data_IF_127049616454
#
_entry.id   IF_127049616454
#
_cell.length_a   1.000
_cell.length_b   1.000
_cell.length_c   1.000
_cell.angle_alpha   90.00
_cell.angle_beta   90.00
_cell.angle_gamma   90.00
#
_symmetry.space_group_name_H-M   'P 1'
#
loop_
_entity.id
_entity.type
_entity.pdbx_description
1 polymer ?
#
# COMPACT_ATOMS: atom_id res chain seq x y z
N UNK A 1 -16.95 7.65 14.32
CA UNK A 1 -16.77 7.81 12.59
C UNK A 1 -15.91 8.67 12.66
N UNK A 2 -14.60 8.84 12.34
CA UNK A 2 -13.72 9.82 12.02
C UNK A 2 -14.42 10.43 10.56
N UNK A 3 -14.61 11.39 9.99
CA UNK A 3 -15.39 11.96 8.59
C UNK A 3 -14.00 12.17 8.08
N UNK A 4 -13.88 10.92 6.94
CA UNK A 4 -12.67 10.99 5.95
C UNK A 4 -12.67 12.23 5.33
N UNK A 5 -11.36 12.99 5.34
CA UNK A 5 -11.59 14.52 4.91
C UNK A 5 -10.60 14.39 3.90
N UNK A 6 -9.91 13.37 3.11
CA UNK A 6 -9.43 13.21 2.30
C UNK A 6 -9.38 11.70 1.49
N UNK A 7 -8.91 11.39 0.32
CA UNK A 7 -9.46 9.95 -0.32
C UNK A 7 -7.83 9.14 0.27
N UNK A 8 -7.43 9.89 0.32
CA UNK A 8 -5.42 8.50 0.78
C UNK A 8 -5.84 9.08 2.59
N UNK A 9 -6.55 9.33 3.70
CA UNK A 9 -6.43 9.31 5.24
C UNK A 9 -7.36 7.44 5.59
N UNK A 10 -6.67 7.69 6.59
CA UNK A 10 -7.17 6.32 7.63
C UNK A 10 -6.39 5.07 6.79
N UNK A 11 -6.88 4.14 6.81
CA UNK A 11 -6.14 3.19 6.61
C UNK A 11 -6.42 2.40 4.63
N UNK A 12 -5.17 2.55 3.90
CA UNK A 12 -5.35 1.94 2.56
C UNK A 12 -4.61 0.75 2.51
N UNK A 13 -5.78 -0.28 2.28
CA UNK A 13 -4.87 -1.48 2.31
C UNK A 13 -4.44 -1.83 0.51
N UNK A 14 -2.91 -1.76 0.54
CA UNK A 14 -1.82 -1.90 -0.41
C UNK A 14 -2.66 -3.93 -0.89
N UNK A 15 -3.63 -3.99 -1.43
CA UNK A 15 -3.86 -5.58 -2.05
C UNK A 15 -2.95 -6.33 -2.86
N UNK A 16 -3.08 -7.34 -1.95
CA UNK A 16 -2.51 -8.65 -2.98
C UNK A 16 -3.67 -9.03 -3.87
N UNK A 17 -3.54 -9.82 -5.06
CA UNK A 17 -3.97 -10.34 -6.16
C UNK A 17 -3.85 -11.62 -5.94
N UNK A 18 -5.66 -12.23 -5.98
CA UNK A 18 -5.30 -13.75 -5.75
C UNK A 18 -5.48 -14.22 -6.93
N UNK A 19 -4.39 -15.01 -7.42
CA UNK A 19 -4.25 -15.99 -8.96
C UNK A 19 -4.84 -17.48 -9.02
N UNK A 20 -4.74 -17.74 -9.77
CA UNK A 20 -4.81 -18.49 -9.71
C UNK A 20 -3.97 -20.06 -9.81
N UNK A 21 -4.14 -21.33 -9.77
CA UNK A 21 -2.82 -22.07 -10.18
C UNK A 21 -2.16 -21.96 -11.33
N UNK A 22 -0.82 -22.56 -11.43
CA UNK A 22 -0.29 -22.77 -12.83
C UNK A 22 -1.06 -23.22 -14.26
N UNK A 23 -1.63 -24.60 -13.58
CA UNK A 23 -2.32 -25.12 -14.29
C UNK A 23 -3.44 -24.25 -15.16
N UNK A 24 -3.60 -22.60 -14.84
CA UNK A 24 -5.24 -21.68 -15.15
C UNK A 24 -3.89 -20.69 -15.48
N UNK A 25 -2.58 -20.56 -16.15
CA UNK A 25 -2.13 -19.97 -15.79
C UNK A 25 -1.76 -18.50 -15.35
N UNK A 26 -2.09 -19.06 -13.80
CA UNK A 26 -1.61 -17.84 -12.58
C UNK A 26 -2.65 -16.26 -12.94
N UNK A 27 -3.79 -16.72 -14.36
CA UNK A 27 -4.61 -15.86 -14.22
C UNK A 27 -4.79 -15.41 -13.02
N UNK A 28 -5.42 -13.93 -13.02
CA UNK A 28 -6.28 -13.32 -11.77
C UNK A 28 -7.63 -13.97 -11.30
N UNK A 29 -7.88 -14.24 -10.29
CA UNK A 29 -8.97 -14.15 -9.41
C UNK A 29 -10.22 -12.94 -9.59
N UNK A 30 -10.54 -12.48 -10.16
CA UNK A 30 -11.54 -11.61 -10.19
C UNK A 30 -12.48 -11.45 -9.19
N UNK A 31 -13.09 -12.56 -8.97
CA UNK A 31 -14.15 -13.06 -8.17
C UNK A 31 -13.72 -12.91 -6.66
N UNK A 32 -12.39 -13.35 -6.23
CA UNK A 32 -11.92 -13.19 -4.91
C UNK A 32 -11.30 -12.11 -5.15
N UNK A 33 -10.83 -11.55 -5.69
CA UNK A 33 -10.44 -10.13 -5.57
C UNK A 33 -11.76 -9.35 -4.80
N UNK A 34 -12.48 -9.25 -6.04
CA UNK A 34 -13.70 -8.26 -5.66
C UNK A 34 -14.09 -9.09 -3.92
N UNK A 35 -14.55 -10.12 -3.56
CA UNK A 35 -14.59 -10.69 -1.79
C UNK A 35 -13.05 -9.97 -1.02
N UNK A 36 -12.19 -10.07 -1.41
CA UNK A 36 -11.31 -9.60 -0.82
C UNK A 36 -11.80 -7.65 -0.63
N UNK A 37 -11.56 -7.53 -1.25
CA UNK A 37 -12.17 -5.84 -1.20
C UNK A 37 -13.05 -5.44 -0.52
N UNK A 38 -14.23 -5.90 -0.50
CA UNK A 38 -15.17 -5.82 0.30
C UNK A 38 -15.27 -6.20 1.90
N UNK A 39 -14.47 -7.38 1.96
CA UNK A 39 -13.62 -7.71 3.37
C UNK A 39 -13.19 -6.62 3.78
N UNK A 40 -12.37 -6.24 3.19
CA UNK A 40 -11.32 -5.13 3.95
C UNK A 40 -12.26 -3.93 4.31
N UNK A 41 -13.00 -3.38 3.44
CA UNK A 41 -13.89 -2.36 3.47
C UNK A 41 -14.69 -2.19 4.81
N UNK A 42 -15.56 -4.11 4.87
CA UNK A 42 -16.65 -4.53 5.67
C UNK A 42 -15.98 -4.58 6.97
N UNK A 43 -14.24 -4.92 7.42
CA UNK A 43 -14.08 -5.00 8.64
C UNK A 43 -13.32 -3.57 9.02
N UNK A 44 -13.28 -2.27 8.29
CA UNK A 44 -13.21 -1.18 8.79
C UNK A 44 -12.30 -0.57 7.88
N UNK A 45 -11.33 -1.20 7.31
CA UNK A 45 -10.19 -0.34 6.26
C UNK A 45 -10.80 0.61 5.31
N UNK A 46 -9.92 1.91 5.41
CA UNK A 46 -10.71 3.49 4.65
C UNK A 46 -10.78 3.09 3.33
N UNK A 47 -10.03 2.31 2.65
CA UNK A 47 -9.71 2.24 1.28
C UNK A 47 -8.78 1.37 0.61
N UNK A 48 -8.46 0.88 -0.81
CA UNK A 48 -8.03 -0.05 -1.41
C UNK A 48 -6.81 0.42 -2.26
N UNK A 49 -5.59 -0.19 -2.03
CA UNK A 49 -4.39 -0.06 -3.02
C UNK A 49 -4.38 -0.76 -4.23
N UNK A 50 -5.21 -0.96 -5.21
CA UNK A 50 -4.67 -1.96 -6.38
C UNK A 50 -3.22 -1.40 -7.35
N UNK A 51 -3.03 -2.30 -8.01
CA UNK A 51 -1.83 -2.26 -8.41
C UNK A 51 -0.50 -1.77 -7.84
N UNK A 52 -0.54 -1.43 -6.49
CA UNK A 52 0.64 -1.72 -5.49
C UNK A 52 2.26 -2.93 -6.29
N UNK A 53 2.87 -3.03 -5.19
CA UNK A 53 4.19 -3.71 -5.69
C UNK A 53 3.38 -4.99 -4.57
N UNK A 54 2.55 -4.66 -3.99
CA UNK A 54 1.99 -5.87 -3.14
C UNK A 54 1.37 -6.73 -4.18
N UNK A 55 0.52 -6.09 -4.77
CA UNK A 55 -0.52 -6.64 -6.16
C UNK A 55 0.40 -7.26 -7.18
N UNK A 56 1.61 -6.95 -7.33
CA UNK A 56 2.43 -7.79 -8.27
C UNK A 56 2.77 -7.02 -9.65
N UNK A 57 2.25 -5.90 -9.64
CA UNK A 57 1.70 -5.08 -10.81
C UNK A 57 2.51 -5.30 -11.43
N UNK A 58 3.75 -5.45 -11.71
CA UNK A 58 4.95 -5.59 -12.46
C UNK A 58 4.54 -6.96 -13.54
N UNK A 59 4.26 -7.49 -13.27
CA UNK A 59 3.46 -8.98 -13.66
C UNK A 59 2.29 -8.94 -14.64
N UNK A 60 1.62 -7.83 -14.62
CA UNK A 60 0.08 -7.82 -15.23
C UNK A 60 0.60 -7.38 -16.18
N UNK A 61 -0.77 -7.71 -17.29
CA UNK A 61 -0.77 -7.14 -18.41
C UNK A 61 -1.54 -5.99 -18.19
N UNK A 62 -1.79 -5.22 -19.76
CA UNK A 62 -2.34 -3.65 -19.47
C UNK A 62 -3.90 -3.79 -19.07
N UNK A 63 -3.90 -5.18 -19.77
CA UNK A 63 -5.63 -5.55 -19.41
C UNK A 63 -5.79 -6.23 -18.07
N UNK A 64 -4.80 -6.67 -17.44
CA UNK A 64 -5.37 -6.88 -16.33
C UNK A 64 -5.29 -6.30 -15.55
N UNK A 65 -4.63 -4.85 -15.21
CA UNK A 65 -4.06 -4.05 -14.79
C UNK A 65 -5.40 -3.02 -14.59
N UNK A 66 -5.72 -2.78 -15.76
CA UNK A 66 -7.28 -2.23 -16.28
C UNK A 66 -8.75 -2.85 -15.49
N UNK A 67 -8.55 -4.06 -15.31
CA UNK A 67 -9.47 -4.62 -15.23
C UNK A 67 -9.39 -4.67 -13.56
N UNK A 68 -7.97 -4.99 -12.55
CA UNK A 68 -8.13 -5.04 -11.55
C UNK A 68 -8.59 -3.56 -10.50
N UNK A 69 -8.17 -2.48 -11.24
CA UNK A 69 -8.72 -1.54 -10.91
C UNK A 69 -10.33 -1.00 -10.56
N UNK A 70 -11.09 -1.46 -11.67
CA UNK A 70 -12.60 -1.69 -12.34
C UNK A 70 -12.92 -2.75 -11.46
N UNK A 71 -12.63 -4.01 -11.07
CA UNK A 71 -12.88 -4.76 -9.49
C UNK A 71 -13.13 -3.92 -8.64
N UNK A 72 -11.96 -3.08 -8.23
CA UNK A 72 -11.80 -2.79 -7.05
C UNK A 72 -12.99 -1.66 -6.52
N UNK A 73 -13.19 -0.87 -7.76
CA UNK A 73 -14.23 0.26 -7.79
C UNK A 73 -15.54 0.09 -7.62
N UNK A 74 -15.65 -1.31 -8.36
CA UNK A 74 -17.27 -1.92 -8.52
C UNK A 74 -17.23 -2.69 -7.27
N UNK A 75 -16.24 -3.56 -6.76
CA UNK A 75 -16.46 -4.20 -4.95
C UNK A 75 -16.68 -3.12 -3.95
N UNK A 76 -15.81 -2.04 -3.94
CA UNK A 76 -15.96 -0.89 -2.67
C UNK A 76 -17.51 -0.14 -3.29
N UNK A 77 -18.64 -0.45 -3.91
CA UNK A 77 -19.61 -0.23 -4.56
C UNK A 77 -19.86 1.24 -5.36
N UNK A 78 -18.84 1.24 -6.05
CA UNK A 78 -18.17 2.30 -6.83
C UNK A 78 -18.37 3.88 -5.96
N UNK A 79 -17.56 3.54 -4.96
CA UNK A 79 -17.33 4.49 -4.08
C UNK A 79 -15.52 4.29 -4.22
N UNK A 80 -15.43 5.09 -5.61
CA UNK A 80 -14.21 5.05 -6.41
C UNK A 80 -13.31 6.21 -5.24
N UNK A 81 -13.59 7.23 -4.47
CA UNK A 81 -12.84 7.77 -3.67
C UNK A 81 -12.55 6.59 -2.37
N UNK A 82 -12.39 5.69 -2.22
CA UNK A 82 -11.92 4.28 -1.62
C UNK A 82 -10.84 3.53 -2.29
N UNK A 83 -10.62 4.01 -3.56
CA UNK A 83 -9.10 3.49 -4.27
C UNK A 83 -7.94 4.43 -4.96
N UNK A 84 -7.20 4.23 -4.36
CA UNK A 84 -5.77 4.47 -4.65
C UNK A 84 -5.08 3.70 -5.13
N UNK A 85 -5.33 3.92 -6.91
CA UNK A 85 -4.41 2.39 -7.95
C UNK A 85 -2.75 3.10 -7.81
N UNK A 86 -2.29 2.29 -7.91
CA UNK A 86 -0.54 2.34 -8.57
C UNK A 86 -0.36 2.70 -9.68
N UNK A 87 -0.21 3.63 -10.26
CA UNK A 87 0.16 4.11 -11.62
C UNK A 87 1.52 4.17 -12.19
N UNK A 88 2.29 3.38 -11.31
CA UNK A 88 3.44 3.49 -11.97
C UNK A 88 4.01 2.66 -12.95
N UNK A 89 4.80 3.52 -13.39
CA UNK A 89 5.70 2.60 -14.87
C UNK A 89 7.30 3.59 -14.97
N UNK A 90 7.56 2.79 -16.06
CA UNK A 90 9.45 3.01 -16.27
C UNK A 90 9.31 4.25 -17.33
N UNK A 91 8.49 4.84 -17.47
CA UNK A 91 8.30 6.11 -18.30
C UNK A 91 6.99 6.89 -17.79
N UNK A 92 7.06 8.42 -18.07
CA UNK A 92 5.87 9.12 -17.70
C UNK A 92 4.43 8.48 -18.52
N UNK A 93 5.21 8.74 -19.85
CA UNK A 93 3.91 8.12 -20.60
C UNK A 93 3.02 7.22 -20.47
N UNK A 94 3.40 6.56 -19.64
CA UNK A 94 2.97 4.85 -19.08
C UNK A 94 2.23 5.36 -18.21
N UNK A 95 2.93 5.58 -16.95
CA UNK A 95 2.47 6.48 -15.78
C UNK A 95 0.99 7.46 -16.00
N UNK A 96 0.93 8.08 -17.32
CA UNK A 96 -0.18 8.99 -17.42
C UNK A 96 -1.21 7.70 -17.46
N UNK A 97 -1.30 7.00 -18.66
CA UNK A 97 -2.11 6.19 -19.38
C UNK A 97 -2.65 5.69 -18.04
N UNK A 98 -2.08 4.87 -17.06
CA UNK A 98 -2.54 4.47 -15.72
C UNK A 98 -3.57 5.43 -15.41
N UNK A 99 -2.71 6.65 -14.62
CA UNK A 99 -3.65 7.80 -14.08
C UNK A 99 -4.84 8.05 -15.20
N UNK A 100 -5.01 8.34 -16.55
CA UNK A 100 -6.02 8.40 -17.39
C UNK A 100 -7.05 7.05 -16.59
N UNK A 101 -6.86 5.95 -17.12
CA UNK A 101 -7.69 4.52 -16.56
C UNK A 101 -8.04 4.76 -15.73
N UNK A 102 -7.25 4.93 -14.15
CA UNK A 102 -7.83 5.13 -13.14
C UNK A 102 -8.89 6.29 -12.82
N UNK A 103 -8.88 7.72 -13.67
CA UNK A 103 -9.40 8.36 -13.34
C UNK A 103 -10.85 7.78 -14.12
N UNK A 104 -11.03 7.86 -15.47
CA UNK A 104 -12.54 7.19 -15.96
C UNK A 104 -12.85 5.69 -14.89
N UNK A 105 -11.81 4.77 -14.55
CA UNK A 105 -12.75 4.06 -13.35
C UNK A 105 -13.31 4.43 -11.93
N UNK A 106 -12.97 5.72 -11.60
CA UNK A 106 -13.63 6.32 -10.89
C UNK A 106 -12.82 6.77 -9.22
N UNK A 107 -11.44 6.21 -9.57
CA UNK A 107 -10.42 6.50 -8.56
C UNK A 107 -10.25 7.73 -7.89
N UNK A 108 -10.15 7.96 -6.55
CA UNK A 108 -10.29 9.47 -5.91
C UNK A 108 -9.05 9.99 -5.59
N UNK A 109 -7.80 8.79 -5.55
CA UNK A 109 -6.31 9.86 -6.17
C UNK A 109 -5.54 8.27 -6.79
N UNK A 110 -4.03 8.34 -7.12
CA UNK A 110 -3.49 7.91 -7.21
C UNK A 110 -1.95 7.69 -6.48
N UNK A 111 -1.42 6.30 -6.60
CA UNK A 111 -0.13 5.89 -6.27
C UNK A 111 1.00 6.15 -6.84
N UNK A 112 2.16 6.89 -7.17
CA UNK A 112 3.00 7.11 -7.70
C UNK A 112 4.23 6.77 -7.31
N UNK A 113 5.14 5.65 -7.90
CA UNK A 113 6.85 5.47 -7.39
C UNK A 113 7.76 6.82 -8.07
N UNK A 114 8.87 7.42 -8.11
CA UNK A 114 9.75 7.98 -9.22
C UNK A 114 9.77 6.54 -9.96
N UNK A 115 10.79 7.31 -11.30
CA UNK A 115 11.25 6.43 -12.18
C UNK A 115 12.02 5.43 -12.06
N UNK A 116 11.98 4.59 -12.00
CA UNK A 116 12.77 3.31 -11.58
C UNK A 116 13.88 2.84 -12.55
N UNK A 117 13.54 3.29 -13.75
CA UNK A 117 14.54 2.05 -15.04
C UNK A 117 16.26 2.78 -15.11
N UNK A 118 15.77 3.80 -13.95
CA UNK A 118 17.28 4.16 -13.60
C UNK A 118 17.52 5.30 -12.95
N UNK A 119 18.78 5.44 -11.99
CA UNK A 119 18.64 6.69 -10.95
C UNK A 119 18.21 7.83 -11.82
N UNK A 120 17.22 8.38 -11.81
CA UNK A 120 16.56 9.78 -11.84
C UNK A 120 17.49 10.79 -11.01
N UNK A 121 17.75 11.95 -11.65
CA UNK A 121 17.84 13.13 -10.87
C UNK A 121 16.92 13.77 -10.32
N UNK A 122 16.77 14.90 -9.50
CA UNK A 122 15.70 15.60 -8.81
C UNK A 122 14.97 16.18 -10.30
N UNK A 123 15.36 16.78 -11.27
CA UNK A 123 14.51 17.41 -12.39
C UNK A 123 13.89 16.58 -13.11
N UNK A 124 14.67 15.09 -13.48
CA UNK A 124 13.51 14.21 -14.25
C UNK A 124 12.52 13.63 -13.21
N UNK A 125 12.68 13.45 -11.79
CA UNK A 125 11.86 13.22 -11.15
C UNK A 125 10.32 14.04 -10.94
N UNK A 126 10.89 15.47 -10.89
CA UNK A 126 10.15 16.54 -10.82
C UNK A 126 9.17 16.68 -12.28
N UNK A 127 9.72 16.50 -13.29
CA UNK A 127 9.42 16.42 -14.90
C UNK A 127 7.74 14.86 -14.41
N UNK A 128 8.33 13.87 -13.91
CA UNK A 128 7.67 12.61 -14.24
C UNK A 128 6.58 13.18 -13.40
N UNK A 129 6.55 13.75 -12.08
CA UNK A 129 5.35 14.12 -11.06
C UNK A 129 4.17 15.22 -11.58
N UNK A 130 4.90 16.36 -12.28
CA UNK A 130 4.52 16.91 -12.74
C UNK A 130 3.02 16.42 -14.14
N UNK A 131 3.83 15.18 -14.95
CA UNK A 131 3.03 15.36 -16.09
C UNK A 131 2.08 13.82 -15.28
N UNK A 132 2.33 13.22 -14.39
CA UNK A 132 1.50 12.64 -14.03
C UNK A 132 0.38 13.35 -13.33
N UNK A 133 0.68 14.24 -12.56
CA UNK A 133 -0.39 15.48 -11.85
C UNK A 133 -1.23 16.03 -12.66
N UNK A 134 -0.22 16.27 -14.14
CA UNK A 134 -1.30 17.21 -15.14
C UNK A 134 -2.63 16.32 -15.81
N UNK A 135 -2.49 15.21 -15.35
CA UNK A 135 -3.80 14.37 -15.62
C UNK A 135 -5.42 14.32 -14.78
N UNK A 136 -5.21 15.02 -13.40
CA UNK A 136 -6.14 15.93 -13.31
C UNK A 136 -6.48 15.12 -11.56
N UNK A 137 -5.74 13.43 -11.25
CA UNK A 137 -6.05 13.24 -9.98
C UNK A 137 -5.25 13.47 -8.89
N UNK A 138 -5.50 13.18 -7.75
CA UNK A 138 -4.53 13.87 -6.53
C UNK A 138 -3.07 12.71 -7.00
N UNK A 139 -2.06 13.27 -6.83
CA UNK A 139 -1.06 12.25 -6.55
C UNK A 139 -0.36 11.92 -5.38
N UNK A 140 -0.26 10.70 -4.89
CA UNK A 140 0.18 10.57 -3.50
C UNK A 140 1.77 9.75 -4.21
N UNK A 141 2.79 10.44 -3.36
CA UNK A 141 3.85 10.19 -3.98
C UNK A 141 4.50 8.95 -3.26
N UNK A 142 5.10 7.74 -3.41
CA UNK A 142 5.59 6.57 -3.07
C UNK A 142 6.82 6.44 -3.04
N UNK A 143 7.95 7.22 -1.34
CA UNK A 143 9.11 7.33 -1.44
C UNK A 143 9.99 5.65 -0.95
N UNK A 144 10.22 4.58 -1.95
CA UNK A 144 10.54 3.53 -2.07
C UNK A 144 11.82 3.44 -2.28
N UNK A 145 13.54 3.98 -1.66
CA UNK A 145 14.72 4.02 -2.16
C UNK A 145 15.24 2.81 -2.28
N UNK A 146 14.65 1.79 -1.86
CA UNK A 146 15.11 0.14 -1.74
C UNK A 146 15.09 -0.34 -3.14
N UNK A 147 13.60 0.07 -3.61
CA UNK A 147 13.24 -0.46 -4.58
C UNK A 147 13.36 0.02 -5.71
N UNK A 148 13.64 1.70 -5.93
CA UNK A 148 13.60 2.22 -7.13
C UNK A 148 15.11 2.95 -7.43
N UNK A 149 16.19 2.90 -5.99
CA UNK A 149 17.09 3.87 -6.35
C UNK A 149 17.00 5.05 -6.25
N UNK A 150 16.07 5.50 -6.50
CA UNK A 150 15.56 7.21 -6.00
C UNK A 150 15.02 7.19 -5.03
N UNK A 151 15.59 8.26 -4.17
CA UNK A 151 15.36 8.71 -2.85
C UNK A 151 14.56 10.14 -3.41
N UNK A 152 13.29 10.00 -2.19
CA UNK A 152 12.04 11.18 -2.71
C UNK A 152 12.50 11.79 -0.98
N UNK A 153 14.11 12.95 -1.11
CA UNK A 153 14.14 13.54 0.23
C UNK A 153 13.19 13.84 0.94
N UNK A 154 13.02 14.61 2.27
CA UNK A 154 12.17 16.16 2.60
C UNK A 154 12.15 17.26 1.71
N UNK A 155 13.33 17.70 1.23
CA UNK A 155 13.73 18.92 0.78
C UNK A 155 13.24 18.58 -0.71
N UNK A 156 13.33 17.40 -1.38
CA UNK A 156 12.92 17.20 -2.86
C UNK A 156 10.68 16.83 -2.51
N UNK A 157 10.44 16.39 -1.73
CA UNK A 157 9.28 16.27 -1.26
C UNK A 157 8.80 17.35 -1.35
N UNK A 158 9.29 18.26 -0.33
CA UNK A 158 9.00 19.84 -0.33
C UNK A 158 8.77 20.75 -1.85
N UNK A 159 9.84 20.51 -2.65
CA UNK A 159 9.63 21.05 -4.01
C UNK A 159 8.56 20.75 -5.20
N UNK A 160 8.10 19.23 -4.68
CA UNK A 160 7.25 18.59 -5.35
C UNK A 160 5.85 18.99 -4.79
N UNK A 161 5.41 19.22 -3.85
CA UNK A 161 4.33 19.87 -2.70
C UNK A 161 4.23 20.93 -3.48
N UNK A 162 5.32 22.12 -3.01
CA UNK A 162 5.35 23.53 -3.84
C UNK A 162 4.77 23.82 -4.92
N UNK A 163 5.05 22.67 -6.00
CA UNK A 163 4.65 22.46 -7.45
C UNK A 163 3.11 22.16 -8.01
N UNK A 164 2.90 21.53 -6.62
CA UNK A 164 1.30 21.25 -7.08
C UNK A 164 1.48 19.99 -7.02
N UNK A 165 2.32 19.10 -7.69
CA UNK A 165 2.52 17.97 -7.88
C UNK A 165 2.22 16.94 -7.26
N UNK A 166 2.10 17.01 -5.74
CA UNK A 166 1.53 15.82 -4.78
C UNK A 166 1.02 16.26 -3.92
N UNK A 167 -0.09 15.75 -3.13
CA UNK A 167 -0.56 15.99 -2.08
C UNK A 167 -0.41 15.39 -0.78
N UNK A 168 0.61 13.97 -0.88
CA UNK A 168 0.53 13.34 0.29
C UNK A 168 1.70 12.14 -0.22
N UNK A 169 2.49 11.91 0.95
CA UNK A 169 3.69 10.93 0.31
C UNK A 169 3.36 9.35 1.38
N UNK A 170 3.70 8.14 0.59
CA UNK A 170 3.81 7.37 1.43
C UNK A 170 5.22 7.17 1.53
N UNK A 171 6.00 6.92 3.05
CA UNK A 171 7.30 7.11 3.24
C UNK A 171 7.25 5.42 3.64
N UNK A 172 8.47 5.01 2.77
CA UNK A 172 8.92 3.31 3.15
C UNK A 172 10.56 3.31 3.44
N UNK A 173 11.07 4.46 3.42
CA UNK A 173 12.44 4.22 3.80
C UNK A 173 12.40 3.64 5.29
N UNK A 174 11.77 3.35 6.34
CA UNK A 174 12.00 3.03 7.42
C UNK A 174 12.30 4.05 8.50
N UNK A 175 13.19 4.86 7.75
CA UNK A 175 13.43 6.15 8.70
C UNK A 175 12.92 7.27 9.26
N UNK A 176 12.39 6.61 10.77
CA UNK A 176 11.23 7.95 11.19
C UNK A 176 11.70 9.12 11.87
N UNK A 177 12.70 9.67 11.33
CA UNK A 177 13.37 11.28 11.51
C UNK A 177 12.69 11.55 10.42
N UNK A 178 12.30 11.33 9.50
CA UNK A 178 11.91 11.91 8.75
C UNK A 178 10.59 12.55 8.13
N UNK A 179 9.91 12.06 8.99
CA UNK A 179 8.22 12.29 9.73
C UNK A 179 8.16 13.74 9.91
N UNK A 180 8.92 13.87 10.96
CA UNK A 180 9.42 15.31 11.99
C UNK A 180 10.41 16.79 10.76
N UNK A 181 11.24 15.91 9.55
CA UNK A 181 11.67 16.56 8.85
C UNK A 181 10.86 16.85 7.38
N UNK A 182 9.67 16.22 7.49
CA UNK A 182 9.14 16.36 6.25
C UNK A 182 7.54 17.53 6.96
N UNK A 183 7.85 17.25 7.99
CA UNK A 183 6.71 18.32 8.89
C UNK A 183 7.52 19.72 9.33
N UNK A 184 8.65 19.39 9.03
CA UNK A 184 9.63 21.43 9.04
C UNK A 184 9.89 22.34 7.87
N UNK A 185 9.53 21.21 6.89
CA UNK A 185 10.19 21.91 5.34
C UNK A 185 8.72 21.40 4.44
N UNK A 186 8.19 20.98 4.63
CA UNK A 186 6.44 20.95 4.10
C UNK A 186 5.08 20.54 5.22
N UNK A 187 4.91 21.55 5.93
CA UNK A 187 3.73 21.39 6.85
C UNK A 187 2.31 20.50 6.21
N UNK A 188 2.04 21.08 5.38
CA UNK A 188 0.97 20.73 4.42
C UNK A 188 0.91 19.56 3.62
N UNK A 189 2.41 18.76 3.70
CA UNK A 189 2.21 17.43 2.80
C UNK A 189 1.91 16.74 3.98
N UNK A 190 0.41 15.98 3.38
CA UNK A 190 0.04 15.06 4.53
C UNK A 190 1.22 13.54 4.19
N UNK A 191 1.51 13.00 5.44
CA UNK A 191 2.40 11.85 5.86
C UNK A 191 1.44 10.37 5.75
N UNK A 192 1.58 9.76 4.62
CA UNK A 192 1.41 8.19 4.83
C UNK A 192 2.14 7.54 5.63
N UNK A 193 2.15 6.47 6.37
CA UNK A 193 2.85 5.22 7.01
C UNK A 193 3.07 4.38 5.60
N UNK A 194 4.24 4.28 5.29
CA UNK A 194 4.31 3.38 4.08
C UNK A 194 5.11 1.92 4.69
N UNK A 195 6.03 1.76 5.52
CA UNK A 195 6.14 0.15 5.77
C UNK A 195 5.48 -0.10 7.22
N UNK A 196 5.05 -0.89 7.27
CA UNK A 196 4.26 -1.90 8.26
C UNK A 196 4.93 -2.02 9.93
N UNK A 197 6.45 -1.95 9.81
CA UNK A 197 6.63 -2.30 10.86
C UNK A 197 7.63 -0.64 11.87
N UNK A 198 7.27 0.37 11.50
CA UNK A 198 7.22 1.84 12.01
C UNK A 198 5.66 2.62 12.19
N UNK A 199 4.76 1.68 12.32
CA UNK A 199 3.61 2.06 12.38
C UNK A 199 3.38 3.64 13.41
N UNK A 200 3.47 2.63 14.76
CA UNK A 200 3.47 3.32 16.16
C UNK A 200 4.27 4.79 15.92
N UNK A 201 5.28 4.89 15.42
CA UNK A 201 6.36 6.17 15.64
C UNK A 201 6.21 6.60 14.69
N UNK A 202 5.68 5.81 13.30
CA UNK A 202 5.07 7.38 12.46
C UNK A 202 3.36 7.98 12.95
N UNK A 203 2.54 6.94 13.17
CA UNK A 203 1.22 7.42 13.72
C UNK A 203 1.49 8.66 14.91
N UNK A 204 2.31 8.46 15.92
CA UNK A 204 3.02 9.43 16.75
C UNK A 204 3.21 10.93 16.11
N UNK A 205 3.86 10.84 15.14
CA UNK A 205 4.71 11.53 14.56
C UNK A 205 3.52 12.08 13.63
N UNK A 206 2.44 11.92 13.52
CA UNK A 206 1.34 12.82 13.32
C UNK A 206 0.77 12.51 11.71
N UNK A 207 1.64 11.20 11.45
CA UNK A 207 0.87 10.30 9.89
C UNK A 207 -0.65 10.17 10.09
N UNK A 208 -1.28 11.20 8.76
CA UNK A 208 -2.71 10.98 8.87
C UNK A 208 -2.89 10.07 7.96
N UNK A 209 -2.32 8.73 7.25
CA UNK A 209 -2.83 7.31 6.87
C UNK A 209 -1.65 6.61 6.99
N UNK A 210 -2.13 5.26 6.59
CA UNK A 210 -1.43 4.01 6.42
C UNK A 210 -1.69 3.47 5.09
N UNK A 211 -0.57 3.39 4.29
CA UNK A 211 -0.71 2.63 3.07
C UNK A 211 -0.03 0.93 3.67
N UNK A 212 -0.98 -0.39 4.01
CA UNK A 212 -0.81 -1.09 4.63
C UNK A 212 -0.97 -2.57 3.51
N UNK A 213 0.23 -3.06 4.62
CA UNK A 213 0.46 -4.57 3.66
C UNK A 213 -1.07 -5.51 4.63
N UNK A 214 -0.31 -5.87 5.88
CA UNK A 214 -0.88 -7.07 6.76
C UNK A 214 -2.17 -6.68 6.88
N UNK A 215 -2.78 -5.89 6.48
CA UNK A 215 -4.45 -5.84 6.98
C UNK A 215 -5.16 -6.86 5.62
N UNK A 216 -4.64 -7.12 5.01
CA UNK A 216 -4.88 -8.28 4.09
C UNK A 216 -5.07 -9.88 4.38
N UNK A 217 -4.53 -9.80 5.95
CA UNK A 217 -4.21 -10.99 6.37
C UNK A 217 -5.29 -11.24 8.14
N UNK A 218 -4.73 -9.89 8.53
CA UNK A 218 -5.73 -9.77 9.96
C UNK A 218 -6.36 -7.83 9.68
N UNK A 219 -7.34 -7.83 9.43
CA UNK A 219 -7.87 -6.56 8.71
C UNK A 219 -8.32 -5.91 10.35
N UNK A 220 -9.04 -6.89 11.01
CA UNK A 220 -9.59 -6.24 12.61
C UNK A 220 -8.22 -5.57 13.88
N UNK A 221 -7.83 -6.43 13.44
CA UNK A 221 -5.97 -6.47 14.34
C UNK A 221 -5.71 -4.94 14.13
N UNK A 222 -5.31 -4.99 12.49
CA UNK A 222 -4.91 -3.84 12.16
C UNK A 222 -5.23 -2.94 12.43
N UNK A 223 -6.94 -2.55 11.96
CA UNK A 223 -7.82 -1.81 12.10
C UNK A 223 -7.25 -0.93 13.89
N UNK A 224 -7.33 -2.09 14.80
CA UNK A 224 -7.62 -1.74 16.03
C UNK A 224 -6.02 -1.39 16.19
N UNK A 225 -5.31 -1.03 15.92
CA UNK A 225 -3.76 -1.14 16.12
C UNK A 225 -3.96 0.57 15.86
N UNK A 226 -4.13 0.48 14.47
CA UNK A 226 -4.00 1.65 13.60
C UNK A 226 -4.83 3.25 14.51
N UNK A 227 -5.94 2.82 14.98
CA UNK A 227 -7.02 3.79 15.36
C UNK A 227 -6.76 3.97 16.54
N UNK A 228 -6.12 2.84 17.72
CA UNK A 228 -5.27 3.56 18.58
C UNK A 228 -3.82 4.22 19.17
N UNK A 229 -3.59 3.70 18.00
CA UNK A 229 -1.90 4.83 17.61
C UNK A 229 -2.45 6.31 17.14
N UNK A 230 -3.43 6.33 16.13
CA UNK A 230 -3.30 7.75 15.88
C UNK A 230 -4.31 8.68 16.98
N UNK A 231 -5.03 7.84 17.44
CA UNK A 231 -5.73 8.61 19.08
C UNK A 231 -4.59 8.64 20.34
N UNK A 232 -3.61 8.24 20.07
CA UNK A 232 -2.57 8.32 21.56
C UNK A 232 -2.94 7.22 22.37
N UNK A 233 -3.99 6.33 21.77
CA UNK A 233 -4.02 4.88 22.99
C UNK A 233 -3.21 4.41 23.19
N UNK A 234 -2.02 4.69 24.03
CA UNK A 234 -0.97 3.60 24.28
C UNK A 234 -1.30 2.25 24.84
N UNK A 235 -2.10 2.54 25.62
CA UNK A 235 -2.65 1.20 26.40
C UNK A 235 -3.23 0.20 25.71
N UNK A 236 -3.92 0.32 24.30
CA UNK A 236 -4.37 -0.06 23.65
C UNK A 236 -2.98 -0.84 22.43
N UNK A 237 -3.02 0.13 21.61
CA UNK A 237 -1.90 -0.28 20.85
C UNK A 237 -0.57 -0.59 21.18
N UNK A 238 0.24 -0.19 22.10
CA UNK A 238 1.74 -0.77 22.26
C UNK A 238 1.63 -2.03 22.64
N UNK A 239 0.84 -3.01 23.46
CA UNK A 239 0.71 -4.15 24.01
C UNK A 239 0.12 -5.16 22.10
N UNK A 240 -0.61 -4.41 21.66
CA UNK A 240 -0.78 -4.91 19.79
C UNK A 240 0.01 -4.59 19.33
N UNK A 241 0.87 -3.36 18.48
CA UNK A 241 1.28 -3.30 17.94
C UNK A 241 3.10 -4.88 18.39
N UNK A 242 3.58 -4.44 19.92
CA UNK A 242 4.41 -5.57 20.16
C UNK A 242 3.73 -7.22 20.00
N UNK A 243 2.42 -7.56 19.29
CA UNK A 243 2.30 -8.44 19.27
C UNK A 243 2.29 -8.77 17.74
N UNK A 244 1.67 -8.03 16.98
CA UNK A 244 1.42 -7.89 15.52
C UNK A 244 2.93 -7.58 14.88
N UNK A 245 3.97 -7.13 15.31
CA UNK A 245 5.18 -6.51 15.02
C UNK A 245 6.60 -7.63 14.47
N UNK A 246 6.34 -9.36 15.08
CA UNK A 246 6.84 -10.40 14.27
C UNK A 246 5.81 -10.56 12.87
N UNK A 247 5.31 -10.22 12.69
CA UNK A 247 4.38 -10.15 11.06
C UNK A 247 4.57 -9.01 10.15
N UNK A 248 4.54 -7.77 11.18
CA UNK A 248 4.56 -6.69 10.60
C UNK A 248 6.27 -6.08 9.59
N UNK A 249 6.52 -6.88 10.30
CA UNK A 249 8.55 -6.77 9.74
C UNK A 249 8.66 -7.64 8.34
N UNK A 250 7.81 -8.26 7.85
CA UNK A 250 7.60 -9.12 7.01
C UNK A 250 7.15 -8.19 5.54
N UNK A 251 6.72 -7.09 5.61
CA UNK A 251 6.49 -5.87 4.58
C UNK A 251 7.68 -5.18 4.00
N UNK A 252 8.86 -5.41 5.13
CA UNK A 252 10.24 -4.55 4.81
C UNK A 252 10.74 -5.30 4.22
N UNK A 253 10.90 -6.83 3.72
CA UNK A 253 11.31 -7.50 3.88
C UNK A 253 11.21 -8.40 1.85
N UNK A 254 12.06 -8.31 0.89
CA UNK A 254 11.77 -9.16 -0.17
C UNK A 254 10.82 -9.95 -0.45
N UNK A 255 10.32 -10.96 0.29
CA UNK A 255 9.55 -11.82 0.63
C UNK A 255 8.11 -11.67 0.96
N UNK A 256 7.88 -10.26 0.97
CA UNK A 256 6.53 -9.69 1.99
C UNK A 256 5.63 -10.01 1.25
N UNK A 257 5.37 -10.31 -0.27
CA UNK A 257 4.38 -10.48 -1.10
C UNK A 257 3.67 -12.17 -0.46
N UNK A 258 4.99 -12.60 -0.46
CA UNK A 258 4.44 -14.21 -0.29
C UNK A 258 4.22 -15.09 0.96
N UNK A 259 4.62 -14.01 2.24
CA UNK A 259 4.90 -14.03 3.35
C UNK A 259 2.99 -13.24 3.48
N UNK A 260 2.58 -12.44 3.29
CA UNK A 260 1.06 -11.90 3.50
C UNK A 260 0.30 -12.35 2.91
N UNK A 261 0.79 -13.48 1.36
CA UNK A 261 -0.04 -14.48 1.26
C UNK A 261 -0.46 -15.80 1.94
N UNK A 262 0.62 -16.23 2.30
CA UNK A 262 0.56 -16.79 3.25
C UNK A 262 -0.21 -16.68 4.74
N UNK A 263 0.29 -15.83 5.51
CA UNK A 263 -0.71 -15.80 6.71
C UNK A 263 -1.99 -15.42 6.40
N UNK A 264 -2.51 -14.61 5.03
CA UNK A 264 -3.97 -14.60 4.24
C UNK A 264 -4.73 -16.55 4.38
N UNK A 265 -3.98 -17.15 3.73
CA UNK A 265 -4.43 -18.16 3.79
C UNK A 265 -4.12 -19.54 5.20
N UNK A 266 -3.52 -18.92 6.07
CA UNK A 266 -3.55 -19.28 7.59
C UNK A 266 -4.52 -18.52 8.19
N UNK A 267 -5.05 -17.64 7.91
CA UNK A 267 -6.55 -16.85 8.80
C UNK A 267 -7.50 -17.32 8.21
N UNK A 268 -7.87 -17.66 6.67
CA UNK A 268 -9.27 -18.51 6.15
C UNK A 268 -9.29 -17.84 5.09
N UNK A 269 -8.36 -17.08 4.65
CA UNK A 269 -8.48 -15.76 3.49
C UNK A 269 -7.75 -16.53 2.02
N UNK A 270 -7.88 -15.98 1.08
CA UNK A 270 -7.40 -16.52 -0.16
C UNK A 270 -5.86 -15.47 -0.28
N UNK A 271 -5.11 -15.68 -0.28
CA UNK A 271 -3.43 -15.32 -0.66
C UNK A 271 -3.41 -16.37 -2.20
N UNK A 272 -3.32 -17.40 -2.05
CA UNK A 272 -3.07 -18.33 -2.92
C UNK A 272 -1.29 -17.79 -3.55
N UNK A 273 -1.20 -18.28 -5.02
CA UNK A 273 0.55 -18.34 -5.42
C UNK A 273 0.68 -17.19 -6.16
N UNK A 274 1.86 -16.98 -6.02
CA UNK A 274 2.65 -15.53 -7.00
C UNK A 274 2.92 -15.94 -7.60
N UNK A 275 2.93 -14.34 -8.95
CA UNK A 275 3.67 -14.93 -9.78
C UNK A 275 5.24 -15.25 -10.67
N UNK A 276 5.57 -16.01 -11.42
CA UNK A 276 6.85 -15.96 -11.95
C UNK A 276 7.67 -14.44 -11.90
N UNK A 277 8.70 -14.36 -11.49
CA UNK A 277 10.09 -14.59 -10.64
C UNK A 277 9.71 -15.10 -9.32
N UNK A 278 8.74 -14.81 -8.56
CA UNK A 278 8.24 -15.04 -7.06
C UNK A 278 8.50 -16.49 -6.76
N UNK A 279 9.16 -17.28 -6.08
CA UNK A 279 9.09 -18.41 -5.39
C UNK A 279 8.79 -18.34 -4.49
N UNK A 280 8.30 -19.49 -4.07
CA UNK A 280 7.40 -19.97 -2.51
C UNK A 280 8.71 -19.60 -1.81
N UNK A 281 8.07 -19.51 -0.14
CA UNK A 281 9.12 -19.06 0.57
C UNK A 281 9.74 -20.29 0.73
N UNK A 282 11.48 -20.08 1.71
CA UNK A 282 12.37 -21.16 2.04
C UNK A 282 10.78 -21.82 2.95
N UNK A 283 11.42 -23.01 3.30
CA UNK A 283 10.98 -23.75 4.71
C UNK A 283 10.91 -23.18 5.83
N UNK A 284 12.23 -22.89 6.29
CA UNK A 284 12.76 -22.10 7.87
C UNK A 284 12.31 -20.47 7.86
N UNK A 285 11.71 -20.22 6.54
CA UNK A 285 10.98 -19.11 6.77
C UNK A 285 9.62 -18.99 6.91
N UNK A 286 9.46 -20.06 5.86
CA UNK A 286 7.13 -20.26 6.10
C UNK A 286 7.15 -21.10 7.51
N UNK A 287 8.51 -21.94 8.52
CA UNK A 287 7.64 -22.64 9.34
C UNK A 287 7.55 -21.57 10.78
N UNK A 288 8.59 -20.11 10.51
CA UNK A 288 8.81 -19.08 11.36
C UNK A 288 7.54 -17.51 11.07
N UNK A 289 7.34 -17.79 9.86
CA UNK A 289 5.68 -16.92 9.34
C UNK A 289 4.54 -17.56 10.06
N UNK A 290 3.93 -19.17 9.89
CA UNK A 290 3.12 -19.77 10.38
C UNK A 290 3.31 -19.77 11.85
N UNK A 291 4.00 -19.78 12.13
CA UNK A 291 4.09 -19.86 13.78
C UNK A 291 3.81 -18.90 14.25
N UNK A 292 4.36 -17.80 13.83
CA UNK A 292 3.70 -16.26 14.39
C UNK A 292 2.25 -15.85 14.16
N UNK A 293 1.75 -16.30 12.77
CA UNK A 293 0.38 -16.07 12.20
C UNK A 293 -0.77 -16.74 13.32
N UNK A 294 -0.53 -18.06 13.26
CA UNK A 294 -1.09 -19.19 14.09
C UNK A 294 -0.98 -18.49 15.78
N UNK A 295 -0.24 -17.91 16.27
CA UNK A 295 -0.49 -17.80 17.55
C UNK A 295 -0.80 -16.71 17.70
N UNK A 296 -0.94 -15.44 16.64
CA UNK A 296 -2.01 -14.63 17.18
C UNK A 296 -3.62 -14.85 16.45
N UNK A 297 -3.73 -15.78 15.53
CA UNK A 297 -5.07 -16.46 15.40
C UNK A 297 -5.72 -17.03 17.01
N UNK A 298 -4.79 -17.84 17.65
CA UNK A 298 -5.19 -18.26 18.94
C UNK A 298 -5.09 -17.52 19.84
N UNK A 299 -4.66 -16.12 19.83
CA UNK A 299 -4.81 -15.28 20.46
C UNK A 299 -5.86 -14.33 20.60
N UNK A 300 -6.40 -14.45 19.49
CA UNK A 300 -7.84 -13.72 18.95
C UNK A 300 -7.44 -12.91 18.12
N UNK A 301 -6.49 -12.50 17.62
CA UNK A 301 -6.50 -11.13 16.48
C UNK A 301 -6.73 -12.00 15.19
N UNK A 302 -7.17 -11.11 14.65
CA UNK A 302 -8.07 -11.27 13.15
C UNK A 302 -7.92 -9.98 12.22
#
# INVERSE_FOLDING_TARGET
MVIRTRPWHGIMVATTLPFRPARDDFSVDHDAYAAQVARLLAAGCDGVVPNGSLGEYQTLTDDERARVVRTAVEAAGGAGERVMPGVSAYGSAAACRWAEQAAEAGAGCVLLLPPNAYRADAAAVRAHFAEVAAVGLPVVAYNNPFDTKVDLTPRLLAELHADGSIVAVKEFSGDVRRAYEIAEVAPELDLLIGADDVLLELALAGAVGWVAGYPNALPEACVTLYRAAVDGDLDTALPLYRALHPLLRWDSKPEFVQAIKLSMDLAGHRGGPTRPPRLPLPAGQSDRLRAATEKLLADGHH
#
